data_IF_995523990626
#
_entry.id   IF_995523990626
#
_cell.length_a   1.000
_cell.length_b   1.000
_cell.length_c   1.000
_cell.angle_alpha   90.00
_cell.angle_beta   90.00
_cell.angle_gamma   90.00
#
_symmetry.space_group_name_H-M   'P 1'
#
loop_
_entity.id
_entity.type
_entity.pdbx_description
1 polymer ?
#
# COMPACT_ATOMS: atom_id res chain seq x y z
N UNK A 1 0.66 7.47 33.37
CA UNK A 1 1.02 8.63 32.89
C UNK A 1 2.32 9.01 31.69
N UNK A 2 1.92 8.25 30.58
CA UNK A 2 3.82 8.71 29.92
C UNK A 2 3.47 9.91 29.35
N UNK A 3 4.75 10.26 29.65
CA UNK A 3 5.16 12.15 29.61
C UNK A 3 4.61 12.98 28.55
N UNK A 4 5.72 11.28 27.06
CA UNK A 4 5.83 11.88 26.01
C UNK A 4 4.78 11.70 25.54
N UNK A 5 3.87 10.67 25.32
CA UNK A 5 2.38 10.37 25.26
C UNK A 5 1.37 11.53 25.34
N UNK A 6 1.82 11.65 26.61
CA UNK A 6 0.67 12.95 26.70
C UNK A 6 1.18 13.98 26.12
N UNK A 7 2.10 14.44 25.73
CA UNK A 7 2.80 15.77 25.43
C UNK A 7 2.24 15.91 23.75
N UNK A 8 2.63 15.11 23.51
CA UNK A 8 2.45 14.38 22.10
C UNK A 8 0.43 14.44 21.57
N UNK A 9 -0.17 13.85 22.00
CA UNK A 9 -1.87 13.94 22.36
C UNK A 9 -2.12 15.63 22.54
N UNK A 10 -1.56 16.08 23.48
CA UNK A 10 -1.84 17.47 23.91
C UNK A 10 -1.42 18.41 22.34
N UNK A 11 0.01 18.57 21.92
CA UNK A 11 0.60 19.03 21.22
C UNK A 11 -0.35 18.56 19.66
N UNK A 12 -0.51 17.67 19.45
CA UNK A 12 -1.20 16.92 17.50
C UNK A 12 -2.79 17.37 18.08
N UNK A 13 -3.22 17.58 19.09
CA UNK A 13 -5.00 18.13 18.94
C UNK A 13 -4.55 20.29 18.88
N UNK A 14 -3.67 19.99 19.10
CA UNK A 14 -3.85 21.85 18.97
C UNK A 14 -3.50 22.81 17.60
N UNK A 15 -3.24 21.27 16.86
CA UNK A 15 -2.39 21.74 15.54
C UNK A 15 -2.21 23.14 14.74
N UNK A 16 -2.55 24.22 13.98
CA UNK A 16 -2.15 25.49 13.98
C UNK A 16 -3.12 26.65 15.05
N UNK A 17 -3.51 25.85 15.72
CA UNK A 17 -4.62 26.82 16.81
C UNK A 17 -4.15 27.69 17.68
N UNK A 18 -4.29 28.90 17.09
CA UNK A 18 -3.77 30.33 17.78
C UNK A 18 -5.15 30.41 19.10
N UNK A 19 -4.28 30.17 20.28
CA UNK A 19 -4.65 31.11 21.96
C UNK A 19 -5.78 32.53 21.60
N UNK A 20 -6.89 32.15 21.48
CA UNK A 20 -7.56 33.79 21.29
C UNK A 20 -7.84 34.48 22.49
N UNK A 21 -8.05 33.42 23.78
CA UNK A 21 -8.13 34.28 25.00
C UNK A 21 -7.39 35.51 25.26
N UNK A 22 -7.62 36.48 26.14
CA UNK A 22 -7.18 37.60 26.47
C UNK A 22 -6.00 37.06 27.50
N UNK A 23 -4.94 38.18 27.27
CA UNK A 23 -3.51 37.62 28.03
C UNK A 23 -3.72 37.51 29.63
N UNK A 24 -4.49 38.29 30.11
CA UNK A 24 -5.15 38.11 31.52
C UNK A 24 -5.76 36.79 32.07
N UNK A 25 -6.89 36.70 31.17
CA UNK A 25 -7.42 35.74 31.40
C UNK A 25 -6.87 34.48 31.20
N UNK A 26 -5.74 34.29 30.81
CA UNK A 26 -5.05 33.07 30.05
C UNK A 26 -4.31 33.12 31.34
N UNK A 27 -3.16 34.14 31.49
CA UNK A 27 -2.62 34.10 33.13
C UNK A 27 -3.43 33.49 34.71
N UNK A 28 -4.56 34.13 33.99
CA UNK A 28 -5.35 33.52 35.94
C UNK A 28 -5.21 32.01 35.46
N UNK A 29 -5.68 31.67 34.48
CA UNK A 29 -6.00 30.28 33.82
C UNK A 29 -5.03 29.57 34.22
N UNK A 30 -3.48 30.07 33.90
CA UNK A 30 -2.48 29.14 33.84
C UNK A 30 -2.24 29.47 35.24
N UNK A 31 -2.29 30.46 35.96
CA UNK A 31 -2.19 30.44 37.72
C UNK A 31 -3.09 29.44 38.41
N UNK A 32 -3.81 29.27 38.10
CA UNK A 32 -5.20 27.89 38.32
C UNK A 32 -4.76 26.85 38.27
N UNK A 33 -4.00 26.30 37.53
CA UNK A 33 -3.79 24.84 36.89
C UNK A 33 -2.27 24.92 37.46
N UNK A 34 -1.26 25.79 37.67
CA UNK A 34 -0.16 25.71 38.35
C UNK A 34 -0.29 25.38 39.73
N UNK A 35 -1.27 26.10 40.42
CA UNK A 35 -1.58 25.69 42.03
C UNK A 35 -2.18 23.95 41.72
N UNK A 36 -2.35 23.48 41.32
CA UNK A 36 -2.47 21.98 41.20
C UNK A 36 -1.77 20.98 42.07
N UNK A 37 -2.11 20.65 42.90
CA UNK A 37 -1.28 19.72 43.72
C UNK A 37 -0.70 18.27 42.89
N UNK A 38 0.09 16.99 42.56
CA UNK A 38 0.66 16.72 41.22
C UNK A 38 -0.38 15.15 41.27
N UNK A 39 -0.85 15.03 42.30
CA UNK A 39 -2.48 14.17 41.89
C UNK A 39 -2.92 14.26 41.12
N UNK A 40 -3.67 16.00 41.52
CA UNK A 40 -4.91 16.53 41.12
C UNK A 40 -4.05 16.88 39.80
N UNK A 41 -2.95 17.26 39.54
CA UNK A 41 -2.76 17.72 38.04
C UNK A 41 -2.57 16.27 37.25
N UNK A 42 -2.09 15.07 37.42
CA UNK A 42 -1.76 14.32 36.76
C UNK A 42 -3.78 13.98 36.35
N UNK A 43 -4.60 14.09 37.86
CA UNK A 43 -5.96 13.41 37.09
C UNK A 43 -6.66 14.63 36.17
N UNK A 44 -6.58 16.12 35.97
CA UNK A 44 -6.50 16.61 35.38
C UNK A 44 -6.15 16.54 34.11
N UNK A 45 -5.04 16.24 33.49
CA UNK A 45 -4.42 16.09 32.20
C UNK A 45 -5.30 14.30 31.89
N UNK A 46 -5.31 13.75 32.60
CA UNK A 46 -5.83 12.36 31.94
C UNK A 46 -7.29 12.86 31.54
N UNK A 47 -7.94 13.47 32.17
CA UNK A 47 -9.69 13.77 32.21
C UNK A 47 -9.30 14.91 30.58
N UNK A 48 -8.53 15.58 30.84
CA UNK A 48 -8.18 16.51 29.16
C UNK A 48 -7.91 15.31 27.83
N UNK A 49 -7.19 14.78 28.01
CA UNK A 49 -6.14 13.38 27.35
C UNK A 49 -7.88 12.79 26.88
N UNK A 50 -8.45 12.34 28.08
CA UNK A 50 -9.27 10.99 27.63
C UNK A 50 -10.72 11.84 26.76
N UNK A 51 -10.78 13.52 26.90
CA UNK A 51 -11.71 14.06 26.08
C UNK A 51 -11.29 14.46 25.02
N UNK A 52 -10.02 15.03 24.62
CA UNK A 52 -9.63 14.49 23.00
C UNK A 52 -9.87 13.47 22.44
N UNK A 53 -9.28 12.38 23.08
CA UNK A 53 -9.64 10.84 22.52
C UNK A 53 -11.15 10.98 21.64
N UNK A 54 -11.97 10.93 22.88
CA UNK A 54 -13.55 11.36 22.50
C UNK A 54 -13.98 12.21 21.64
N UNK A 55 -13.13 13.37 21.21
CA UNK A 55 -13.60 14.46 19.92
C UNK A 55 -12.77 13.74 19.05
N UNK A 56 -11.66 13.09 19.20
CA UNK A 56 -11.14 12.28 17.60
C UNK A 56 -11.25 10.91 17.32
N UNK A 57 -12.62 10.86 17.98
CA UNK A 57 -12.92 9.14 17.74
C UNK A 57 -11.93 7.82 18.18
N UNK A 58 -11.00 8.26 18.89
CA UNK A 58 -9.65 7.33 19.72
C UNK A 58 -10.37 6.39 20.65
N UNK A 59 -9.86 5.56 21.06
CA UNK A 59 -10.07 4.76 22.14
C UNK A 59 -10.07 5.88 23.61
N UNK A 60 -11.44 5.66 23.97
CA UNK A 60 -11.61 6.36 25.42
C UNK A 60 -12.11 5.95 26.77
N UNK A 61 -11.55 6.03 27.97
CA UNK A 61 -12.54 5.62 29.00
C UNK A 61 -13.68 6.35 29.06
N UNK A 62 -14.69 5.59 28.87
CA UNK A 62 -16.55 6.35 29.36
C UNK A 62 -16.29 6.97 30.82
N UNK A 63 -16.83 7.75 30.64
CA UNK A 63 -17.21 8.88 31.63
C UNK A 63 -17.27 8.45 33.03
N UNK A 64 -16.71 7.94 33.85
CA UNK A 64 -17.77 7.98 35.68
C UNK A 64 -18.25 9.47 35.60
N UNK A 65 -19.09 9.28 37.10
CA UNK A 65 -19.61 10.92 37.30
C UNK A 65 -19.01 11.43 37.97
N UNK A 66 -18.10 12.22 37.31
CA UNK A 66 -17.05 13.45 37.86
C UNK A 66 -17.24 14.44 37.13
N UNK A 67 -17.94 15.57 38.09
CA UNK A 67 -18.34 16.84 37.73
C UNK A 67 -17.11 17.33 36.62
N UNK A 68 -16.03 17.66 36.66
CA UNK A 68 -14.66 18.32 35.68
C UNK A 68 -15.67 17.15 34.41
N UNK A 69 -15.66 16.04 34.49
CA UNK A 69 -15.85 15.42 33.09
C UNK A 69 -16.80 16.11 32.45
N UNK A 70 -17.90 15.82 33.29
CA UNK A 70 -19.62 17.15 32.22
C UNK A 70 -19.13 17.86 32.33
N UNK A 71 -18.31 18.95 32.69
CA UNK A 71 -17.75 20.29 32.04
C UNK A 71 -17.21 20.27 30.70
N UNK A 72 -16.13 19.22 30.66
CA UNK A 72 -15.51 18.81 29.51
C UNK A 72 -16.39 18.47 28.37
N UNK A 73 -17.21 17.80 28.46
CA UNK A 73 -17.69 17.61 27.62
C UNK A 73 -19.41 18.40 26.93
N UNK A 74 -19.07 19.58 27.91
CA UNK A 74 -19.97 20.98 27.18
C UNK A 74 -19.63 22.14 26.69
N UNK A 75 -17.90 21.62 27.19
CA UNK A 75 -17.13 22.92 26.39
C UNK A 75 -17.09 23.21 24.76
N UNK A 76 -17.32 24.42 24.43
CA UNK A 76 -17.11 24.44 22.55
C UNK A 76 -15.78 24.08 22.67
N UNK A 77 -15.63 23.65 21.27
CA UNK A 77 -14.21 23.43 20.12
C UNK A 77 -13.06 24.62 20.63
N UNK A 78 -12.94 25.48 20.46
CA UNK A 78 -12.59 26.83 20.61
C UNK A 78 -12.27 26.47 21.93
N UNK A 79 -13.01 26.89 23.21
CA UNK A 79 -12.73 26.78 24.77
C UNK A 79 -11.99 25.92 25.26
N UNK A 80 -11.82 24.61 24.78
CA UNK A 80 -11.53 23.45 24.76
C UNK A 80 -10.04 23.37 24.69
N UNK A 81 -9.71 24.13 23.24
CA UNK A 81 -8.71 24.15 22.28
C UNK A 81 -7.62 25.01 23.64
N UNK A 82 -8.54 26.12 24.15
CA UNK A 82 -7.75 27.17 24.85
C UNK A 82 -6.95 26.33 25.88
N UNK A 83 -8.30 25.88 26.70
CA UNK A 83 -7.92 25.08 28.35
C UNK A 83 -6.58 23.91 27.41
N UNK A 84 -6.76 22.90 26.42
CA UNK A 84 -5.80 22.42 26.24
C UNK A 84 -4.43 22.71 25.79
N UNK A 85 -4.32 24.43 25.57
CA UNK A 85 -3.11 24.80 25.24
C UNK A 85 -2.36 25.49 26.33
N UNK A 86 -3.44 25.97 26.76
CA UNK A 86 -2.82 26.29 28.66
C UNK A 86 -2.58 25.19 29.51
N UNK A 87 -3.19 23.98 29.40
CA UNK A 87 -2.60 22.48 30.13
C UNK A 87 -0.99 22.06 29.88
N UNK A 88 -0.80 22.53 28.25
CA UNK A 88 0.71 22.36 27.50
C UNK A 88 1.35 22.78 28.35
N UNK A 89 1.28 24.20 28.30
CA UNK A 89 2.09 24.74 28.61
C UNK A 89 2.51 24.63 30.03
N UNK A 90 1.73 24.23 31.25
CA UNK A 90 1.79 23.90 32.70
C UNK A 90 2.32 22.31 32.73
N UNK A 91 1.73 21.77 31.72
CA UNK A 91 2.53 20.16 31.73
C UNK A 91 4.32 20.49 31.37
N UNK A 92 4.60 20.87 30.42
CA UNK A 92 5.65 21.62 29.99
C UNK A 92 6.89 22.17 31.10
N UNK A 93 6.14 22.97 31.70
CA UNK A 93 6.78 23.65 32.79
C UNK A 93 7.39 22.38 34.01
N UNK A 94 6.04 21.94 34.42
CA UNK A 94 6.39 20.96 35.91
C UNK A 94 6.89 19.52 35.14
N UNK A 95 6.97 19.13 33.87
CA UNK A 95 7.56 18.26 33.67
C UNK A 95 8.95 18.88 32.63
N UNK A 96 9.44 19.75 33.06
CA UNK A 96 10.81 19.90 32.07
C UNK A 96 11.61 19.22 31.72
N UNK A 97 11.65 18.67 30.87
CA UNK A 97 12.60 17.61 30.12
C UNK A 97 14.10 18.33 31.07
N UNK A 98 15.02 17.60 32.56
CA UNK A 98 16.36 17.62 32.51
C UNK A 98 16.78 18.22 30.48
N UNK A 99 16.72 19.16 30.15
CA UNK A 99 17.23 19.67 28.91
C UNK A 99 19.35 18.58 29.14
N UNK A 100 18.78 17.85 28.70
CA UNK A 100 19.97 17.18 28.39
C UNK A 100 21.42 18.03 28.39
N UNK A 101 22.35 17.66 28.81
CA UNK A 101 23.68 19.03 29.09
C UNK A 101 24.02 19.17 27.80
N UNK A 102 23.97 20.47 27.49
CA UNK A 102 25.12 20.60 25.84
C UNK A 102 25.94 19.49 25.60
N UNK A 103 26.52 19.15 26.41
CA UNK A 103 27.55 18.27 26.25
C UNK A 103 26.94 16.42 26.35
N UNK A 104 25.75 16.43 26.84
CA UNK A 104 25.26 14.78 26.00
C UNK A 104 24.52 15.39 24.47
N UNK A 105 23.97 16.75 24.57
CA UNK A 105 23.58 16.83 22.89
C UNK A 105 24.43 17.05 22.18
N UNK A 106 25.70 17.49 22.42
CA UNK A 106 26.69 17.38 21.45
C UNK A 106 27.12 15.90 21.31
N UNK A 107 27.51 15.34 22.44
CA UNK A 107 27.53 13.53 22.20
C UNK A 107 26.48 12.94 21.18
N UNK A 108 25.36 13.51 21.71
CA UNK A 108 24.12 12.80 21.00
C UNK A 108 24.38 13.41 19.31
N UNK A 109 24.13 14.82 19.51
CA UNK A 109 24.06 15.07 18.31
C UNK A 109 25.58 14.69 17.24
N UNK A 110 26.40 14.34 18.23
CA UNK A 110 27.77 14.04 17.40
C UNK A 110 27.90 12.17 16.99
N UNK A 111 26.90 11.69 17.99
CA UNK A 111 26.61 10.23 17.78
C UNK A 111 25.79 10.62 16.19
N UNK A 112 25.07 11.33 16.31
CA UNK A 112 23.96 11.51 15.24
C UNK A 112 24.40 11.93 13.95
N UNK A 113 25.47 12.82 13.98
CA UNK A 113 26.27 13.27 12.86
C UNK A 113 27.34 12.33 12.51
N UNK A 114 27.72 11.45 13.15
CA UNK A 114 28.71 10.02 13.02
C UNK A 114 27.58 8.90 12.63
N UNK A 115 26.38 8.84 12.52
CA UNK A 115 25.74 8.02 12.28
C UNK A 115 25.14 8.65 10.85
N UNK A 116 24.91 9.83 11.09
CA UNK A 116 24.60 10.54 9.71
C UNK A 116 25.59 10.47 8.88
N UNK A 117 26.83 10.28 8.99
CA UNK A 117 27.83 10.46 8.33
C UNK A 117 28.35 9.22 7.84
N UNK A 118 27.84 8.23 8.91
CA UNK A 118 27.96 6.78 8.17
C UNK A 118 26.91 6.03 7.28
N UNK A 119 25.70 6.71 7.62
CA UNK A 119 24.82 6.26 6.63
C UNK A 119 24.85 7.53 5.45
N UNK A 120 25.38 8.43 5.44
CA UNK A 120 26.08 9.14 4.06
C UNK A 120 27.31 8.81 3.33
N UNK A 121 28.21 7.94 4.13
CA UNK A 121 29.19 7.01 3.11
C UNK A 121 28.69 6.00 2.96
N UNK A 122 27.82 5.12 3.77
CA UNK A 122 27.13 3.89 3.12
C UNK A 122 26.30 4.25 2.39
N UNK A 123 25.36 5.40 2.20
CA UNK A 123 24.60 5.43 0.97
C UNK A 123 25.58 5.77 -0.08
N UNK A 124 26.67 6.95 -0.07
CA UNK A 124 27.47 7.51 -1.28
C UNK A 124 27.71 5.80 -1.70
N UNK A 125 28.65 4.87 -0.78
CA UNK A 125 29.31 3.55 -1.45
C UNK A 125 27.79 2.91 -1.84
N UNK A 126 26.82 2.96 -1.64
CA UNK A 126 25.83 1.99 -2.31
C UNK A 126 25.03 2.96 -3.36
N UNK A 127 25.17 4.32 -3.24
CA UNK A 127 24.47 5.00 -4.70
C UNK A 127 25.57 4.89 -6.24
N UNK A 128 27.08 5.38 -5.58
CA UNK A 128 28.03 5.26 -6.26
C UNK A 128 28.43 4.24 -6.99
N UNK A 129 28.35 2.97 -6.12
CA UNK A 129 29.11 1.79 -6.50
C UNK A 129 28.01 1.51 -7.72
N UNK A 130 29.12 0.94 -9.02
CA UNK A 130 27.98 0.41 -9.98
C UNK A 130 28.14 -1.48 -9.77
N UNK A 131 28.99 -2.00 -9.53
CA UNK A 131 28.82 -3.16 -9.02
C UNK A 131 27.79 -3.58 -7.92
N UNK A 132 26.56 -4.43 -8.92
CA UNK A 132 25.46 -4.17 -8.30
C UNK A 132 25.44 -5.74 -6.45
N UNK A 133 26.29 -6.23 -7.14
CA UNK A 133 26.73 -7.54 -5.71
C UNK A 133 27.56 -6.82 -4.82
N UNK A 134 28.19 -5.48 -4.78
CA UNK A 134 29.01 -5.27 -3.71
C UNK A 134 27.86 -3.57 -3.41
N UNK A 135 26.86 -3.50 -4.04
CA UNK A 135 25.70 -2.39 -3.37
C UNK A 135 25.45 -3.16 -2.67
N UNK A 136 24.33 -4.61 -3.22
CA UNK A 136 23.79 -5.43 -2.60
C UNK A 136 24.31 -5.76 -1.00
N UNK A 137 25.52 -5.82 -0.82
CA UNK A 137 27.00 -5.84 0.21
C UNK A 137 26.38 -4.41 1.19
N UNK A 138 26.69 -3.82 0.59
CA UNK A 138 26.52 -2.34 1.63
C UNK A 138 24.90 -2.14 1.79
N UNK A 139 24.29 -2.38 0.66
CA UNK A 139 22.94 -2.98 1.58
C UNK A 139 22.61 -3.72 3.17
N UNK A 140 23.43 -4.43 3.12
CA UNK A 140 23.04 -5.50 3.96
C UNK A 140 23.78 -4.86 4.96
N UNK A 141 25.00 -4.69 5.28
CA UNK A 141 26.01 -4.17 5.70
C UNK A 141 24.85 -2.83 6.75
N UNK A 142 24.32 -2.19 6.13
CA UNK A 142 23.60 -1.05 6.11
C UNK A 142 22.38 -1.47 7.42
N UNK A 143 21.88 -2.56 6.46
CA UNK A 143 20.51 -2.96 7.32
C UNK A 143 21.08 -3.68 8.75
N UNK A 144 21.87 -4.26 8.98
CA UNK A 144 22.84 -4.79 9.54
C UNK A 144 22.94 -3.92 10.94
N UNK A 145 23.81 -3.07 10.50
CA UNK A 145 24.77 -1.71 11.58
C UNK A 145 23.26 -0.70 11.72
N UNK A 146 22.29 -0.58 11.34
CA UNK A 146 21.00 0.51 11.35
C UNK A 146 20.12 -0.41 12.57
N UNK A 147 19.68 -1.59 12.15
CA UNK A 147 18.98 -2.87 12.91
C UNK A 147 19.45 -3.45 13.66
N UNK A 148 20.81 -4.02 13.94
CA UNK A 148 21.23 -5.41 14.57
C UNK A 148 20.81 -6.58 14.19
N UNK A 149 20.66 -6.41 12.69
CA UNK A 149 20.14 -8.10 12.47
C UNK A 149 20.90 -9.20 12.31
N UNK A 150 22.33 -9.16 12.95
CA UNK A 150 22.75 -10.39 12.97
C UNK A 150 22.78 -11.65 13.07
N UNK A 151 21.97 -11.70 14.49
CA UNK A 151 21.07 -12.53 14.81
C UNK A 151 19.64 -13.52 13.97
N UNK A 152 19.44 -12.32 13.29
CA UNK A 152 18.15 -12.68 12.13
C UNK A 152 19.03 -13.79 11.02
N UNK A 153 18.14 -15.00 11.06
CA UNK A 153 18.76 -16.03 10.17
C UNK A 153 18.07 -15.72 8.72
N UNK A 154 17.37 -15.03 8.26
CA UNK A 154 17.01 -14.13 7.19
C UNK A 154 18.21 -13.38 6.60
N UNK A 155 18.89 -12.51 7.82
CA UNK A 155 20.13 -11.85 7.22
C UNK A 155 21.42 -12.42 7.25
N UNK A 156 21.33 -13.32 7.99
CA UNK A 156 22.37 -14.53 8.02
C UNK A 156 22.34 -15.08 6.44
N UNK A 157 21.25 -15.71 6.04
CA UNK A 157 21.15 -16.00 4.73
C UNK A 157 21.57 -15.45 3.25
N UNK A 158 21.09 -14.17 3.54
CA UNK A 158 21.20 -12.69 2.37
C UNK A 158 22.59 -12.53 2.63
N UNK A 159 23.49 -12.58 3.28
CA UNK A 159 25.08 -12.57 3.42
C UNK A 159 25.55 -13.26 3.33
N UNK A 160 25.12 -14.66 3.68
CA UNK A 160 26.10 -15.90 3.31
C UNK A 160 25.63 -15.83 1.70
N UNK A 161 24.58 -15.35 0.90
CA UNK A 161 24.32 -15.85 -0.16
C UNK A 161 25.38 -14.66 -1.54
N UNK A 162 25.23 -13.36 -0.66
CA UNK A 162 26.05 -12.22 -1.46
C UNK A 162 27.66 -13.09 -1.24
N UNK A 163 28.16 -13.15 -0.21
CA UNK A 163 29.82 -13.23 0.22
C UNK A 163 30.01 -14.54 -0.69
N UNK A 164 28.91 -15.74 -0.87
CA UNK A 164 29.02 -16.64 -2.08
C UNK A 164 29.40 -16.40 -4.02
N UNK A 165 28.49 -15.10 -3.66
CA UNK A 165 28.14 -14.35 -5.05
C UNK A 165 29.59 -13.80 -5.00
N UNK A 166 29.75 -12.89 -4.63
CA UNK A 166 31.28 -12.33 -5.00
C UNK A 166 32.30 -13.12 -5.04
N UNK A 167 32.93 -14.46 -4.18
CA UNK A 167 33.99 -15.24 -4.05
C UNK A 167 33.83 -15.80 -5.57
N UNK A 168 32.90 -15.79 -6.49
CA UNK A 168 32.91 -16.71 -8.03
C UNK A 168 32.59 -15.74 -8.96
N UNK A 169 33.45 -14.62 -8.76
CA UNK A 169 33.56 -13.12 -9.30
C UNK A 169 32.63 -13.38 -11.05
N UNK A 170 31.04 -13.66 -10.34
CA UNK A 170 30.01 -13.41 -11.33
C UNK A 170 29.82 -12.05 -11.47
N UNK A 171 29.91 -11.76 -12.92
CA UNK A 171 29.88 -10.30 -13.77
C UNK A 171 28.38 -9.60 -13.29
N UNK A 172 28.23 -8.54 -13.61
CA UNK A 172 27.63 -7.47 -13.04
C UNK A 172 26.42 -7.25 -13.36
N UNK A 173 25.79 -8.31 -14.62
CA UNK A 173 24.29 -8.71 -14.37
C UNK A 173 23.70 -8.95 -13.51
N UNK A 174 22.75 -8.04 -12.79
CA UNK A 174 21.44 -8.49 -11.56
C UNK A 174 20.39 -8.97 -12.18
N UNK A 175 20.28 -9.36 -13.80
CA UNK A 175 19.15 -10.03 -14.07
C UNK A 175 19.50 -11.20 -15.06
N UNK A 176 18.53 -12.02 -14.13
CA UNK A 176 17.68 -13.04 -14.71
C UNK A 176 17.11 -14.02 -13.53
N UNK A 177 18.35 -14.82 -12.53
CA UNK A 177 18.50 -15.72 -11.88
C UNK A 177 17.28 -15.03 -10.72
N UNK A 178 16.23 -15.23 -10.17
CA UNK A 178 15.57 -15.49 -9.06
C UNK A 178 15.17 -17.03 -9.71
N UNK A 179 16.20 -17.49 -9.31
CA UNK A 179 15.97 -19.07 -9.12
C UNK A 179 15.40 -19.86 -9.96
N UNK A 180 15.82 -19.52 -11.65
CA UNK A 180 14.72 -19.68 -12.43
C UNK A 180 14.26 -21.07 -12.23
N UNK A 181 14.87 -22.45 -11.04
CA UNK A 181 14.88 -23.73 -11.53
C UNK A 181 13.82 -23.24 -10.40
N UNK A 182 13.32 -22.93 -9.35
CA UNK A 182 12.30 -22.70 -8.37
C UNK A 182 10.88 -22.11 -9.27
N UNK A 183 11.22 -21.14 -10.54
CA UNK A 183 10.09 -20.87 -11.06
C UNK A 183 9.65 -21.97 -11.84
N UNK A 184 10.40 -22.33 -12.53
CA UNK A 184 10.29 -23.70 -13.33
C UNK A 184 9.21 -25.11 -13.02
N UNK A 185 10.10 -25.15 -11.73
CA UNK A 185 9.31 -26.06 -10.49
C UNK A 185 7.80 -25.97 -10.37
N UNK A 186 7.49 -24.35 -9.94
CA UNK A 186 6.51 -23.71 -9.73
C UNK A 186 5.20 -23.95 -11.26
N UNK A 187 5.89 -23.57 -12.21
CA UNK A 187 5.51 -23.59 -13.43
C UNK A 187 4.93 -25.31 -14.01
N UNK A 188 5.88 -26.13 -13.68
CA UNK A 188 5.25 -27.64 -13.62
C UNK A 188 4.59 -28.43 -12.84
N UNK A 189 4.07 -27.69 -12.35
CA UNK A 189 2.43 -27.92 -11.24
C UNK A 189 1.49 -26.87 -11.66
N UNK A 190 1.29 -26.29 -12.72
CA UNK A 190 0.40 -25.16 -13.65
C UNK A 190 0.14 -25.71 -14.63
N UNK A 191 -0.68 -24.86 -14.47
CA UNK A 191 -1.65 -24.86 -16.09
C UNK A 191 -0.41 -24.96 -17.27
N UNK A 192 0.37 -24.35 -17.70
CA UNK A 192 1.49 -24.06 -18.11
C UNK A 192 2.16 -25.45 -18.40
N UNK A 193 2.45 -26.45 -17.73
CA UNK A 193 2.88 -27.70 -18.38
C UNK A 193 2.59 -28.40 -18.86
N UNK A 194 1.37 -28.39 -19.46
CA UNK A 194 0.82 -28.86 -20.70
C UNK A 194 1.22 -28.33 -22.15
N UNK A 195 1.53 -27.09 -21.98
CA UNK A 195 1.78 -26.46 -23.58
C UNK A 195 2.85 -27.18 -23.80
N UNK A 196 2.86 -27.35 -24.90
CA UNK A 196 4.33 -27.93 -26.18
C UNK A 196 5.84 -27.07 -26.44
N UNK A 197 4.93 -26.21 -26.20
CA UNK A 197 6.10 -25.21 -26.16
C UNK A 197 6.89 -24.62 -25.29
N UNK A 198 6.68 -24.99 -24.17
CA UNK A 198 6.73 -24.55 -22.58
C UNK A 198 7.49 -26.37 -22.55
N UNK A 199 7.30 -27.02 -22.42
CA UNK A 199 8.28 -28.04 -22.02
C UNK A 199 9.17 -28.36 -23.17
N UNK A 200 9.65 -27.73 -24.67
CA UNK A 200 10.73 -27.54 -25.55
C UNK A 200 11.57 -26.46 -24.51
N UNK A 201 11.08 -25.65 -24.31
CA UNK A 201 12.08 -24.53 -23.78
C UNK A 201 12.52 -25.01 -22.12
N UNK A 202 11.57 -25.41 -21.12
CA UNK A 202 11.90 -26.43 -20.26
C UNK A 202 13.21 -27.39 -20.41
N UNK A 203 12.78 -28.39 -21.18
CA UNK A 203 13.51 -29.35 -21.93
C UNK A 203 15.37 -28.65 -22.47
N UNK A 204 15.14 -27.84 -23.11
CA UNK A 204 16.14 -27.05 -23.39
C UNK A 204 16.67 -26.67 -22.13
N UNK A 205 16.53 -25.66 -21.16
CA UNK A 205 17.17 -25.51 -20.16
C UNK A 205 18.04 -26.62 -19.45
N UNK A 206 17.21 -27.60 -19.24
CA UNK A 206 17.73 -28.82 -18.30
C UNK A 206 18.84 -29.90 -19.23
N UNK A 207 18.69 -29.23 -20.53
CA UNK A 207 19.81 -29.96 -21.38
C UNK A 207 21.15 -29.04 -21.09
N UNK A 208 21.34 -27.58 -21.44
CA UNK A 208 22.19 -26.76 -20.93
C UNK A 208 22.69 -26.82 -19.92
N UNK A 209 21.60 -26.95 -18.72
CA UNK A 209 22.35 -27.30 -17.60
C UNK A 209 23.47 -28.38 -17.51
N UNK A 210 23.06 -29.64 -17.80
CA UNK A 210 23.74 -30.92 -18.06
C UNK A 210 25.28 -31.00 -19.46
N UNK A 211 25.48 -29.56 -19.93
CA UNK A 211 26.45 -29.69 -21.23
C UNK A 211 27.67 -29.37 -20.59
N UNK A 212 28.58 -30.08 -21.04
CA UNK A 212 30.28 -28.99 -21.37
C UNK A 212 29.99 -27.88 -22.04
N UNK A 213 29.72 -26.75 -21.08
CA UNK A 213 30.10 -25.20 -21.79
C UNK A 213 30.63 -24.31 -20.34
N UNK A 214 31.24 -23.81 -21.03
CA UNK A 214 31.92 -22.36 -20.08
C UNK A 214 30.92 -21.83 -19.30
N UNK A 215 31.03 -21.10 -17.85
CA UNK A 215 30.18 -20.48 -17.00
C UNK A 215 29.36 -19.40 -17.90
N UNK A 216 29.87 -18.37 -19.18
CA UNK A 216 29.19 -17.66 -20.04
C UNK A 216 27.92 -18.17 -20.55
N UNK A 217 28.44 -18.99 -21.72
CA UNK A 217 27.75 -19.52 -22.29
C UNK A 217 26.77 -20.29 -22.17
N UNK A 218 26.84 -20.98 -20.85
CA UNK A 218 25.75 -21.81 -20.03
C UNK A 218 24.74 -20.73 -19.67
N UNK A 219 25.13 -19.51 -19.09
CA UNK A 219 24.42 -18.62 -18.92
C UNK A 219 23.50 -17.85 -19.68
N UNK A 220 23.95 -17.32 -20.56
CA UNK A 220 23.15 -16.78 -21.89
C UNK A 220 22.35 -17.65 -22.72
N UNK A 221 22.54 -18.88 -22.71
CA UNK A 221 21.91 -19.64 -23.54
C UNK A 221 20.70 -19.85 -22.42
N UNK A 222 20.78 -20.58 -21.02
CA UNK A 222 19.87 -20.98 -20.65
C UNK A 222 18.70 -19.48 -20.22
N UNK A 223 19.47 -18.24 -19.83
CA UNK A 223 18.57 -17.36 -20.02
C UNK A 223 18.27 -16.53 -21.36
N UNK A 224 18.42 -17.35 -22.30
CA UNK A 224 17.56 -17.00 -23.66
C UNK A 224 16.17 -17.91 -23.82
N UNK A 225 16.76 -19.42 -23.39
CA UNK A 225 15.09 -20.15 -22.76
C UNK A 225 14.19 -19.99 -22.01
N UNK A 226 14.68 -19.11 -21.01
CA UNK A 226 14.06 -18.71 -19.60
C UNK A 226 13.29 -17.82 -20.51
N UNK A 227 14.03 -16.71 -20.72
CA UNK A 227 12.97 -15.29 -21.55
C UNK A 227 12.00 -16.00 -22.50
N UNK A 228 11.98 -17.14 -23.05
CA UNK A 228 10.86 -17.50 -23.90
C UNK A 228 9.48 -18.06 -23.31
N UNK A 229 10.38 -18.75 -22.06
CA UNK A 229 9.58 -19.35 -21.74
C UNK A 229 8.23 -17.93 -20.83
N UNK A 230 8.97 -16.51 -20.23
CA UNK A 230 8.05 -15.99 -20.10
C UNK A 230 7.43 -15.15 -20.93
N UNK A 231 8.00 -15.26 -22.26
CA UNK A 231 7.61 -14.86 -23.24
C UNK A 231 5.78 -15.70 -23.54
N UNK A 232 6.24 -16.61 -23.02
CA UNK A 232 4.93 -17.80 -23.84
C UNK A 232 4.03 -17.23 -22.37
N UNK A 233 4.44 -17.30 -20.84
CA UNK A 233 3.27 -17.34 -20.12
C UNK A 233 2.69 -15.98 -20.10
N UNK A 234 3.28 -15.19 -20.28
CA UNK A 234 2.70 -13.51 -20.92
C UNK A 234 1.60 -13.76 -21.66
N UNK A 235 1.90 -14.33 -23.20
CA UNK A 235 1.20 -14.73 -24.67
C UNK A 235 0.17 -14.85 -23.86
N UNK A 236 0.12 -15.97 -23.16
CA UNK A 236 -1.12 -17.42 -22.66
C UNK A 236 -1.97 -16.61 -21.29
N UNK A 237 -1.13 -16.07 -20.64
CA UNK A 237 -1.60 -14.82 -19.87
C UNK A 237 -2.77 -13.87 -20.38
N UNK A 238 -2.35 -13.38 -20.78
CA UNK A 238 -3.21 -11.97 -22.19
C UNK A 238 -4.40 -12.63 -22.68
N UNK A 239 -3.58 -14.07 -23.26
CA UNK A 239 -5.31 -14.81 -24.34
C UNK A 239 -5.85 -15.41 -23.13
N UNK A 240 -5.75 -16.02 -22.01
CA UNK A 240 -6.48 -16.24 -20.98
C UNK A 240 -7.83 -15.25 -19.86
N UNK A 241 -7.38 -14.09 -19.99
CA UNK A 241 -8.05 -13.23 -19.67
C UNK A 241 -9.21 -12.60 -20.39
N UNK A 242 -8.84 -11.91 -21.60
CA UNK A 242 -9.35 -11.74 -22.90
C UNK A 242 -10.50 -12.74 -23.01
N UNK A 243 -10.02 -14.08 -23.00
CA UNK A 243 -11.10 -14.93 -23.30
C UNK A 243 -12.38 -15.36 -21.75
N UNK A 244 -11.75 -14.97 -20.70
CA UNK A 244 -12.67 -14.58 -20.01
C UNK A 244 -13.61 -13.27 -19.95
N UNK A 245 -12.90 -12.02 -19.95
CA UNK A 245 -13.53 -11.24 -20.65
C UNK A 245 -14.29 -11.34 -21.56
N UNK A 246 -14.23 -12.14 -23.11
CA UNK A 246 -15.26 -12.13 -24.22
C UNK A 246 -16.32 -12.95 -23.34
N UNK A 247 -15.98 -13.89 -22.59
CA UNK A 247 -17.19 -14.59 -21.91
C UNK A 247 -18.09 -14.25 -20.96
N UNK A 248 -17.68 -13.32 -20.31
CA UNK A 248 -18.26 -12.34 -19.05
C UNK A 248 -19.76 -11.56 -19.95
N UNK A 249 -18.24 -10.81 -20.81
CA UNK A 249 -19.43 -9.63 -22.06
C UNK A 249 -20.27 -10.50 -22.24
N UNK A 250 -20.00 -11.19 -23.07
CA UNK A 250 -21.04 -12.54 -23.78
C UNK A 250 -22.24 -12.59 -22.99
N UNK A 251 -22.19 -13.37 -21.13
CA UNK A 251 -22.40 -13.34 -20.20
C UNK A 251 -23.65 -11.78 -20.05
N UNK A 252 -22.81 -10.90 -19.77
CA UNK A 252 -23.70 -10.11 -19.48
C UNK A 252 -24.84 -8.64 -20.90
N UNK A 253 -24.63 -9.43 -21.96
CA UNK A 253 -25.14 -9.16 -23.37
C UNK A 253 -26.55 -9.96 -23.36
N UNK A 254 -26.31 -11.61 -22.87
CA UNK A 254 -27.26 -12.25 -23.07
C UNK A 254 -28.22 -11.91 -21.52
N UNK A 255 -27.56 -11.60 -20.16
CA UNK A 255 -28.75 -10.90 -19.22
C UNK A 255 -29.47 -9.75 -19.92
N UNK A 256 -28.76 -8.34 -20.05
CA UNK A 256 -29.12 -7.50 -20.49
C UNK A 256 -30.62 -7.43 -21.69
N UNK A 257 -30.70 -8.48 -23.04
CA UNK A 257 -31.08 -9.12 -23.41
C UNK A 257 -32.21 -9.74 -23.00
N UNK A 258 -31.91 -10.63 -22.44
CA UNK A 258 -33.50 -11.18 -21.60
C UNK A 258 -34.05 -9.98 -20.98
N UNK A 259 -33.32 -9.35 -20.44
CA UNK A 259 -34.28 -7.83 -19.78
C UNK A 259 -35.51 -7.24 -20.38
N UNK A 260 -34.50 -6.91 -21.85
CA UNK A 260 -35.04 -5.71 -23.21
C UNK A 260 -36.27 -6.64 -24.02
N UNK A 261 -35.99 -8.32 -23.65
CA UNK A 261 -37.35 -9.04 -23.84
C UNK A 261 -37.53 -9.29 -23.38
N UNK A 262 -38.10 -9.45 -21.84
CA UNK A 262 -39.20 -9.05 -20.82
C UNK A 262 -40.25 -7.84 -21.12
N UNK A 263 -39.38 -6.79 -21.99
CA UNK A 263 -40.10 -5.18 -21.88
C UNK A 263 -40.83 -4.83 -23.12
N UNK A 264 -40.20 -5.82 -24.07
CA UNK A 264 -41.18 -5.62 -25.06
C UNK A 264 -42.57 -6.22 -24.95
N UNK A 265 -42.12 -7.33 -24.45
CA UNK A 265 -43.58 -7.36 -24.21
C UNK A 265 -44.98 -7.15 -23.39
N UNK A 266 -44.53 -5.67 -23.01
CA UNK A 266 -45.35 -4.97 -22.10
C UNK A 266 -45.00 -3.17 -22.34
N UNK A 267 -45.54 -2.80 -23.93
CA UNK A 267 -45.66 -1.40 -24.21
C UNK A 267 -46.25 -0.07 -23.88
N UNK A 268 -46.41 -0.99 -22.14
CA UNK A 268 -47.11 -0.01 -21.21
C UNK A 268 -46.29 0.26 -19.86
N UNK A 269 -45.03 0.56 -19.48
CA UNK A 269 -44.74 1.70 -18.58
C UNK A 269 -43.00 1.71 -18.61
N UNK A 270 -42.44 2.43 -19.42
CA UNK A 270 -41.36 3.30 -19.66
C UNK A 270 -41.18 3.73 -18.63
N UNK A 271 -41.09 3.88 -17.32
CA UNK A 271 -40.98 4.70 -16.09
C UNK A 271 -41.27 3.91 -14.76
N UNK A 272 -40.77 2.64 -14.95
CA UNK A 272 -39.94 2.27 -13.08
C UNK A 272 -38.59 1.77 -13.25
N UNK A 273 -38.19 3.00 -12.96
CA UNK A 273 -36.46 3.20 -13.16
C UNK A 273 -35.44 1.68 -12.84
N UNK A 274 -36.01 0.84 -11.92
CA UNK A 274 -35.20 0.15 -11.54
C UNK A 274 -35.30 -1.54 -11.79
N UNK A 275 -34.17 -1.93 -12.37
CA UNK A 275 -34.43 -3.16 -13.12
C UNK A 275 -34.36 -3.95 -11.31
N UNK A 276 -35.46 -5.33 -11.56
CA UNK A 276 -34.77 -6.12 -10.64
C UNK A 276 -33.86 -6.53 -9.74
N UNK A 277 -34.05 -6.37 -8.71
CA UNK A 277 -32.69 -6.71 -7.55
C UNK A 277 -31.96 -7.75 -8.39
N UNK A 278 -32.13 -8.87 -8.34
CA UNK A 278 -31.27 -10.68 -8.80
C UNK A 278 -30.65 -9.90 -9.63
N UNK A 279 -30.97 -9.36 -10.90
CA UNK A 279 -30.47 -9.12 -12.71
C UNK A 279 -29.59 -7.79 -12.25
N UNK A 280 -29.86 -6.82 -10.89
CA UNK A 280 -28.95 -6.08 -11.08
C UNK A 280 -27.82 -6.13 -9.80
N UNK A 281 -27.76 -7.57 -9.42
CA UNK A 281 -26.75 -7.89 -8.49
C UNK A 281 -26.35 -8.82 -9.59
N UNK A 282 -26.54 -9.75 -10.55
CA UNK A 282 -25.60 -10.30 -11.70
C UNK A 282 -25.16 -9.70 -12.31
N UNK A 283 -25.69 -8.31 -12.75
CA UNK A 283 -25.15 -7.12 -13.64
C UNK A 283 -23.78 -6.56 -12.98
N UNK A 284 -23.82 -6.73 -11.93
CA UNK A 284 -22.71 -5.88 -11.36
C UNK A 284 -21.51 -6.70 -10.76
N UNK A 285 -22.32 -8.30 -10.41
CA UNK A 285 -20.79 -9.35 -10.03
C UNK A 285 -20.09 -9.42 -11.16
N UNK A 286 -20.86 -9.56 -12.67
CA UNK A 286 -20.42 -9.83 -13.38
C UNK A 286 -19.36 -8.50 -14.64
N UNK A 287 -19.74 -7.43 -14.03
CA UNK A 287 -19.07 -6.16 -14.41
C UNK A 287 -18.02 -6.05 -13.22
N UNK A 288 -17.92 -6.05 -12.05
CA UNK A 288 -16.89 -6.25 -11.41
C UNK A 288 -15.96 -7.60 -11.71
N UNK A 289 -16.41 -8.82 -12.12
CA UNK A 289 -15.48 -9.75 -12.74
C UNK A 289 -14.54 -9.18 -14.11
N UNK A 290 -15.19 -8.69 -14.90
CA UNK A 290 -14.56 -8.10 -15.95
C UNK A 290 -13.65 -7.03 -15.68
N UNK A 291 -13.49 -6.14 -14.29
CA UNK A 291 -13.17 -4.89 -14.27
C UNK A 291 -12.01 -5.26 -13.51
N UNK A 292 -11.87 -6.84 -12.56
CA UNK A 292 -10.62 -7.26 -11.79
C UNK A 292 -9.58 -7.71 -13.09
N UNK A 293 -10.17 -8.37 -14.04
CA UNK A 293 -8.87 -9.12 -15.44
C UNK A 293 -8.78 -8.13 -16.35
N UNK A 294 -9.93 -6.85 -15.97
CA UNK A 294 -9.00 -5.55 -17.06
C UNK A 294 -8.05 -5.03 -16.21
N UNK A 295 -8.00 -4.67 -14.69
CA UNK A 295 -7.05 -4.11 -13.93
C UNK A 295 -5.72 -4.84 -13.95
N UNK A 296 -5.66 -5.75 -14.52
CA UNK A 296 -4.36 -6.81 -14.87
C UNK A 296 -3.99 -6.72 -16.16
N UNK A 297 -4.27 -5.62 -17.20
CA UNK A 297 -4.33 -5.49 -18.02
C UNK A 297 -3.53 -3.81 -18.59
N UNK A 298 -2.28 -3.25 -18.85
CA UNK A 298 -1.04 -2.59 -18.60
C UNK A 298 -2.06 -0.95 -19.76
N UNK A 299 -2.81 -1.67 -20.76
CA UNK A 299 -3.03 -0.81 -21.90
C UNK A 299 -4.50 -0.29 -21.65
N UNK A 300 -5.32 -0.92 -20.63
CA UNK A 300 -6.93 -0.52 -20.62
C UNK A 300 -6.88 1.09 -19.74
N UNK A 301 -7.48 2.10 -20.41
CA UNK A 301 -7.73 3.34 -19.92
C UNK A 301 -8.66 3.33 -18.81
N UNK A 302 -7.44 3.70 -17.79
CA UNK A 302 -8.51 4.03 -16.13
C UNK A 302 -9.20 4.43 -15.75
N UNK A 303 -9.55 5.54 -16.57
CA UNK A 303 -10.71 6.14 -16.43
C UNK A 303 -11.61 5.49 -16.88
N UNK A 304 -12.05 4.27 -18.04
CA UNK A 304 -13.05 3.53 -18.20
C UNK A 304 -13.87 2.69 -16.51
N UNK A 305 -12.73 2.27 -16.01
CA UNK A 305 -12.43 1.35 -14.68
C UNK A 305 -12.99 2.34 -14.00
N UNK A 306 -12.58 3.80 -13.41
CA UNK A 306 -13.03 4.06 -12.68
C UNK A 306 -14.59 4.61 -13.02
N UNK A 307 -15.13 5.23 -13.93
CA UNK A 307 -16.42 5.06 -14.41
C UNK A 307 -17.20 4.02 -13.86
N UNK A 308 -16.85 2.83 -14.14
CA UNK A 308 -17.74 1.18 -14.64
C UNK A 308 -17.12 0.92 -12.67
N UNK A 309 -16.53 1.32 -11.80
CA UNK A 309 -16.52 0.96 -10.14
C UNK A 309 -17.17 1.81 -9.40
N UNK A 310 -17.75 3.24 -10.08
CA UNK A 310 -19.19 4.00 -9.67
C UNK A 310 -20.28 3.10 -9.45
N UNK A 311 -20.59 2.10 -10.15
CA UNK A 311 -21.55 0.85 -10.00
C UNK A 311 -22.13 0.45 -9.29
N UNK A 312 -20.65 -0.07 -8.21
CA UNK A 312 -20.78 -1.01 -7.36
C UNK A 312 -21.37 -0.12 -6.28
N UNK A 313 -21.40 1.00 -6.20
CA UNK A 313 -21.88 1.74 -5.10
C UNK A 313 -23.22 1.97 -5.04
N UNK A 314 -24.06 1.80 -6.42
CA UNK A 314 -25.45 1.84 -6.43
C UNK A 314 -26.20 0.71 -5.41
N UNK A 315 -28.02 1.42 -5.00
CA UNK A 315 -28.28 0.04 -4.34
C UNK A 315 -28.93 -0.72 -5.38
N UNK A 316 -29.40 0.01 -6.45
CA UNK A 316 -29.90 -0.43 -7.81
C UNK A 316 -29.84 -0.05 -8.52
N UNK A 317 -29.24 -0.18 -10.49
CA UNK A 317 -29.26 -0.12 -11.18
C UNK A 317 -30.43 0.14 -12.52
N UNK A 318 -30.37 1.13 -12.85
CA UNK A 318 -31.06 2.02 -13.87
C UNK A 318 -30.99 1.29 -15.35
N UNK A 319 -31.94 1.91 -16.50
CA UNK A 319 -31.66 1.44 -17.36
C UNK A 319 -30.52 2.51 -18.35
N UNK A 320 -30.83 3.47 -18.13
CA UNK A 320 -29.23 5.05 -17.91
C UNK A 320 -27.93 4.08 -17.58
N UNK A 321 -28.03 3.16 -16.53
CA UNK A 321 -26.64 3.13 -16.10
C UNK A 321 -26.30 1.51 -17.05
N UNK A 322 -27.33 0.85 -16.61
CA UNK A 322 -26.92 -0.83 -17.89
C UNK A 322 -26.57 0.22 -19.29
N UNK A 323 -26.94 1.04 -20.12
CA UNK A 323 -26.48 1.73 -21.43
C UNK A 323 -25.27 2.61 -21.00
N UNK A 324 -24.90 2.86 -20.32
CA UNK A 324 -23.71 3.59 -19.80
C UNK A 324 -22.40 2.42 -19.55
N UNK A 325 -22.94 1.30 -18.86
CA UNK A 325 -21.89 0.10 -18.75
C UNK A 325 -21.73 -0.60 -20.23
N UNK A 326 -22.66 -0.94 -20.64
CA UNK A 326 -22.64 -1.36 -22.33
C UNK A 326 -21.62 -0.90 -23.37
N UNK A 327 -21.74 0.73 -23.14
CA UNK A 327 -21.13 1.48 -24.01
C UNK A 327 -19.37 1.61 -23.52
N UNK A 328 -19.20 1.35 -22.11
CA UNK A 328 -17.89 1.68 -21.65
C UNK A 328 -17.26 0.05 -21.90
N UNK A 329 -18.07 -0.86 -21.52
CA UNK A 329 -17.51 -2.40 -21.90
C UNK A 329 -17.12 -2.59 -23.64
N UNK A 330 -17.95 -1.77 -24.24
CA UNK A 330 -17.67 -1.59 -26.01
C UNK A 330 -15.93 -1.38 -25.97
N UNK A 331 -15.91 -0.01 -25.22
CA UNK A 331 -14.56 0.93 -25.48
C UNK A 331 -13.31 0.10 -25.25
N UNK A 332 -13.38 -0.72 -23.50
CA UNK A 332 -12.36 -1.43 -23.29
C UNK A 332 -11.67 -2.62 -24.36
N UNK A 333 -13.34 -3.19 -25.20
CA UNK A 333 -13.30 -4.25 -25.98
C UNK A 333 -12.60 -3.78 -27.24
N UNK A 334 -12.21 -2.24 -27.85
CA UNK A 334 -11.57 -2.23 -28.91
C UNK A 334 -10.65 -1.56 -28.11
N UNK A 335 -10.20 -1.02 -27.15
CA UNK A 335 -8.99 -0.81 -26.72
C UNK A 335 -7.97 -2.25 -27.02
N UNK A 336 -8.76 -3.40 -26.13
CA UNK A 336 -8.12 -4.66 -26.66
C UNK A 336 -8.06 -5.02 -28.24
N UNK A 337 -8.88 -5.11 -29.05
CA UNK A 337 -8.65 -5.13 -30.10
C UNK A 337 -7.15 -4.27 -31.00
N UNK A 338 -7.44 -2.78 -30.69
CA UNK A 338 -6.16 -1.66 -31.22
C UNK A 338 -4.82 -1.98 -30.63
N UNK A 339 -4.73 -2.57 -29.36
CA UNK A 339 -3.76 -3.28 -29.33
C UNK A 339 -2.92 -4.76 -30.12
N UNK A 340 -3.88 -5.21 -30.54
CA UNK A 340 -3.44 -6.36 -30.96
C UNK A 340 -2.98 -6.30 -32.61
N UNK A 341 -3.86 -4.50 -33.07
CA UNK A 341 -3.04 -4.28 -34.81
C UNK A 341 -1.61 -4.24 -34.13
N UNK A 342 -1.23 -3.59 -33.33
CA UNK A 342 0.38 -3.02 -32.94
C UNK A 342 1.03 -4.32 -32.77
N UNK A 343 0.66 -5.34 -32.13
CA UNK A 343 1.50 -6.69 -31.98
C UNK A 343 1.69 -7.52 -32.98
N UNK A 344 0.84 -7.68 -34.25
CA UNK A 344 1.02 -8.23 -35.27
C UNK A 344 1.74 -7.66 -36.70
N UNK A 345 2.06 -6.30 -35.97
CA UNK A 345 2.68 -5.47 -36.98
C UNK A 345 3.86 -5.65 -36.65
N UNK A 346 4.90 -5.80 -35.85
CA UNK A 346 6.10 -6.26 -35.60
C UNK A 346 6.53 -7.41 -35.61
#
# INVERSE_FOLDING_TARGET
MDKEITRYTLKSYLEDHINTTPYEQKAATIGKVKKLISKDFKKFVFDIVNEIHRRTNLDYKKPGNHRMRKRLLQMKEETFKNLVFDTLEVFNERYKNNINSLDDDIENISKLVSALKTEENINEKIFNETNITLKYKYFLEYINQKYNTKKDKIFEYMSDFTNKTMEEEIDDSCDIMFNYKIFIEKLNRSKYAQLEKYKVYSNNISRLENMELDKFNRKELIGGEFLNILKLIIDNQYCYEESIINRNVNHLINTIQKIDYLDKSSFKRLISTEIKKEDSIDIKETVINILENCKEMSFVNTEYIAKLLSVKSKKLLTYEDILNIVNLIRNILEDIKNDKKCSKSS
#
